data_IF_573075160561
#
_entry.id   IF_573075160561
#
_cell.length_a   1.000
_cell.length_b   1.000
_cell.length_c   1.000
_cell.angle_alpha   90.00
_cell.angle_beta   90.00
_cell.angle_gamma   90.00
#
_symmetry.space_group_name_H-M   'P 1'
#
loop_
_entity.id
_entity.type
_entity.pdbx_description
1 polymer ?
#
# COMPACT_ATOMS: atom_id res chain seq x y z
N UNK A 1 -22.27 58.74 30.50
CA UNK A 1 -23.98 58.75 29.24
C UNK A 1 -23.17 57.54 28.50
N UNK A 2 -24.26 57.05 27.76
CA UNK A 2 -23.82 55.74 26.81
C UNK A 2 -23.69 54.71 27.67
N UNK A 3 -24.70 54.18 28.06
CA UNK A 3 -25.20 52.47 28.20
C UNK A 3 -25.38 51.81 26.88
N UNK A 4 -25.14 50.54 26.93
CA UNK A 4 -26.16 49.44 25.97
C UNK A 4 -24.77 48.98 24.50
N UNK A 5 -25.04 47.41 24.47
CA UNK A 5 -25.75 46.56 24.25
C UNK A 5 -25.11 45.34 24.33
N UNK A 6 -25.22 44.56 25.36
CA UNK A 6 -24.45 43.01 25.15
C UNK A 6 -25.34 42.56 23.59
N UNK A 7 -24.84 41.78 22.77
CA UNK A 7 -25.77 41.24 21.80
C UNK A 7 -25.52 39.30 22.14
N UNK A 8 -25.96 39.02 22.72
CA UNK A 8 -26.08 36.84 22.99
C UNK A 8 -26.68 36.59 21.68
N UNK A 9 -25.63 35.93 20.42
CA UNK A 9 -26.71 35.61 19.23
C UNK A 9 -26.63 33.80 20.11
N UNK A 10 -27.58 33.60 19.82
CA UNK A 10 -28.35 32.00 19.54
C UNK A 10 -27.76 31.38 18.68
N UNK A 11 -27.44 29.76 19.09
CA UNK A 11 -26.58 28.94 18.85
C UNK A 11 -27.45 28.59 17.10
N UNK A 12 -26.41 27.81 16.57
CA UNK A 12 -26.69 26.84 15.34
C UNK A 12 -25.69 26.16 15.55
N UNK A 13 -25.89 25.03 16.09
CA UNK A 13 -25.57 23.50 16.44
C UNK A 13 -25.68 22.87 15.15
N UNK A 14 -25.35 23.12 14.01
CA UNK A 14 -25.08 22.15 12.76
C UNK A 14 -24.32 20.60 13.04
N UNK A 15 -25.29 19.95 13.83
CA UNK A 15 -24.89 18.19 13.93
C UNK A 15 -24.76 17.63 12.01
N UNK A 16 -23.70 17.98 12.03
CA UNK A 16 -22.86 17.28 10.87
C UNK A 16 -23.63 15.72 11.28
N UNK A 17 -23.85 14.66 10.01
CA UNK A 17 -24.53 13.72 10.27
C UNK A 17 -22.73 12.91 10.44
N UNK A 18 -22.61 12.17 11.21
CA UNK A 18 -21.15 11.56 11.61
C UNK A 18 -21.78 10.38 10.27
N UNK A 19 -21.06 10.17 9.64
CA UNK A 19 -20.91 8.66 8.75
C UNK A 19 -20.13 7.42 9.54
N UNK A 20 -20.81 6.79 10.06
CA UNK A 20 -19.94 5.81 10.23
C UNK A 20 -19.38 4.82 8.96
N UNK A 21 -18.68 5.21 8.84
CA UNK A 21 -17.68 4.33 7.67
C UNK A 21 -17.33 2.93 8.37
N UNK A 22 -17.91 1.77 7.83
CA UNK A 22 -17.45 0.89 8.44
C UNK A 22 -15.79 0.31 7.56
N UNK A 23 -14.99 -0.55 8.48
CA UNK A 23 -14.02 -0.99 8.61
C UNK A 23 -13.15 -1.28 7.37
N UNK A 24 -12.52 -1.21 6.90
CA UNK A 24 -11.69 -1.95 5.28
C UNK A 24 -10.69 -1.05 4.13
N UNK A 25 -9.68 -1.29 4.32
CA UNK A 25 -8.92 -0.61 3.21
C UNK A 25 -8.16 0.61 3.20
N UNK A 26 -7.73 1.35 4.30
CA UNK A 26 -7.39 2.86 4.25
C UNK A 26 -5.92 3.13 3.88
N UNK A 27 -5.56 3.00 2.43
CA UNK A 27 -4.49 4.17 1.66
C UNK A 27 -4.89 5.37 1.60
N UNK A 28 -4.42 6.66 1.80
CA UNK A 28 -4.91 7.70 1.78
C UNK A 28 -5.21 8.43 -0.16
N UNK A 29 -6.67 7.71 -0.23
CA UNK A 29 -6.83 7.78 -1.60
C UNK A 29 -6.70 9.20 -2.37
N UNK A 30 -5.87 9.21 -3.58
CA UNK A 30 -6.11 10.89 -4.48
C UNK A 30 -7.34 10.24 -4.93
N UNK A 31 -8.41 11.33 -5.20
CA UNK A 31 -9.54 11.56 -5.12
C UNK A 31 -9.43 10.37 -6.20
N UNK A 32 -11.03 9.26 -6.42
CA UNK A 32 -10.97 7.94 -6.86
C UNK A 32 -11.29 8.25 -8.15
N UNK A 33 -11.73 9.96 -8.85
CA UNK A 33 -12.21 10.20 -10.00
C UNK A 33 -10.54 10.29 -11.24
N UNK A 34 -9.72 10.37 -11.15
CA UNK A 34 -8.85 10.57 -12.02
C UNK A 34 -7.63 9.38 -12.48
N UNK A 35 -7.89 8.14 -11.45
CA UNK A 35 -7.07 7.40 -11.32
C UNK A 35 -7.76 6.35 -12.39
N UNK A 36 -8.84 6.34 -11.72
CA UNK A 36 -9.99 5.34 -13.04
C UNK A 36 -10.22 5.67 -14.30
N UNK A 37 -9.93 6.66 -14.54
CA UNK A 37 -9.90 7.50 -15.60
C UNK A 37 -8.78 7.10 -16.87
N UNK A 38 -7.71 6.92 -16.27
CA UNK A 38 -6.55 6.94 -16.65
C UNK A 38 -6.61 5.54 -17.78
N UNK A 39 -6.67 5.21 -18.66
CA UNK A 39 -6.53 4.21 -19.66
C UNK A 39 -5.62 3.20 -19.40
N UNK A 40 -4.28 3.14 -18.94
CA UNK A 40 -3.35 2.86 -18.24
C UNK A 40 -3.89 2.21 -17.22
N UNK A 41 -3.91 3.05 -16.32
CA UNK A 41 -4.20 2.41 -14.70
C UNK A 41 -5.49 1.21 -15.04
N UNK A 42 -6.68 1.76 -15.98
CA UNK A 42 -7.46 0.93 -15.84
C UNK A 42 -6.99 -0.73 -16.25
N UNK A 43 -6.04 -0.69 -17.56
CA UNK A 43 -5.91 -1.89 -18.37
C UNK A 43 -4.47 -2.49 -17.22
N UNK A 44 -4.26 -1.68 -17.01
CA UNK A 44 -2.99 -1.90 -15.80
C UNK A 44 -3.86 -3.10 -14.21
N UNK A 45 -5.05 -2.28 -13.66
CA UNK A 45 -5.55 -2.94 -12.54
C UNK A 45 -6.82 -4.49 -13.24
N UNK A 46 -7.13 -4.15 -14.75
CA UNK A 46 -7.76 -5.28 -15.26
C UNK A 46 -6.59 -6.53 -15.35
N UNK A 47 -4.89 -6.04 -15.98
CA UNK A 47 -4.49 -7.12 -15.94
C UNK A 47 -3.94 -8.03 -14.47
N UNK A 48 -3.96 -7.04 -13.15
CA UNK A 48 -3.67 -7.45 -11.52
C UNK A 48 -4.81 -8.85 -11.45
N UNK A 49 -5.98 -8.62 -12.14
CA UNK A 49 -7.05 -8.95 -11.71
C UNK A 49 -7.34 -10.15 -12.41
N UNK A 50 -6.54 -10.56 -13.46
CA UNK A 50 -5.87 -11.35 -14.80
C UNK A 50 -4.70 -12.20 -14.08
N UNK A 51 -3.47 -11.67 -13.52
CA UNK A 51 -2.75 -12.23 -13.45
C UNK A 51 -1.53 -11.84 -14.29
N UNK A 52 -1.86 -11.18 -15.54
CA UNK A 52 -1.25 -11.30 -16.59
C UNK A 52 -0.25 -9.84 -15.75
N UNK A 53 1.52 -10.81 -15.49
CA UNK A 53 2.11 -9.50 -14.90
C UNK A 53 2.85 -8.87 -15.89
N UNK A 54 3.29 -9.54 -17.22
CA UNK A 54 3.61 -8.57 -18.30
C UNK A 54 2.72 -7.32 -18.81
N UNK A 55 1.52 -7.50 -18.72
CA UNK A 55 1.08 -6.15 -18.94
C UNK A 55 0.74 -5.18 -18.03
N UNK A 56 0.45 -5.85 -16.56
CA UNK A 56 0.86 -5.10 -15.30
C UNK A 56 2.06 -4.11 -15.22
N UNK A 57 3.13 -4.82 -15.47
CA UNK A 57 4.92 -3.81 -16.38
C UNK A 57 3.94 -2.78 -16.89
N UNK A 58 3.66 -3.46 -18.39
CA UNK A 58 3.80 -2.39 -19.16
C UNK A 58 2.78 -1.11 -19.36
N UNK A 59 1.63 -1.56 -18.68
CA UNK A 59 0.73 -0.61 -17.89
C UNK A 59 0.95 0.48 -16.82
N UNK A 60 1.29 -0.11 -16.17
CA UNK A 60 1.69 0.10 -14.56
C UNK A 60 3.21 1.09 -14.99
N UNK A 61 4.24 0.45 -15.37
CA UNK A 61 5.07 1.32 -16.26
C UNK A 61 4.90 2.45 -16.64
N UNK A 62 3.72 2.73 -17.76
CA UNK A 62 3.58 3.59 -18.74
C UNK A 62 2.79 4.80 -17.81
N UNK A 63 1.70 4.36 -17.00
CA UNK A 63 1.24 5.42 -15.82
C UNK A 63 2.12 6.18 -14.65
N UNK A 64 2.74 5.03 -14.29
CA UNK A 64 3.70 6.02 -13.23
C UNK A 64 4.37 6.84 -13.78
N UNK A 65 4.98 7.05 -15.11
CA UNK A 65 5.65 8.01 -15.68
C UNK A 65 4.94 9.39 -15.96
N UNK A 66 3.92 9.15 -16.02
CA UNK A 66 2.79 10.50 -15.78
C UNK A 66 2.39 10.38 -14.24
N UNK A 67 1.98 10.00 -13.86
CA UNK A 67 1.49 9.73 -12.66
C UNK A 67 2.56 9.69 -11.31
N UNK A 68 4.01 10.19 -11.57
CA UNK A 68 5.17 9.61 -10.75
C UNK A 68 4.81 9.70 -9.28
N UNK A 69 3.98 10.29 -8.80
CA UNK A 69 3.26 10.41 -7.32
C UNK A 69 2.27 9.30 -6.83
N UNK A 70 1.87 8.58 -7.18
CA UNK A 70 0.83 7.58 -7.30
C UNK A 70 1.68 6.17 -6.32
N UNK A 71 1.33 5.93 -5.36
CA UNK A 71 2.17 4.76 -4.63
C UNK A 71 1.87 3.48 -4.58
N UNK A 72 0.05 3.66 -4.50
CA UNK A 72 -0.47 2.57 -5.01
C UNK A 72 -0.01 1.85 -6.68
N UNK A 73 0.32 2.74 -7.54
CA UNK A 73 1.19 2.58 -8.76
C UNK A 73 2.48 1.47 -9.10
N UNK A 74 2.74 2.24 -8.06
CA UNK A 74 4.94 1.56 -7.97
C UNK A 74 4.32 0.67 -7.11
N UNK A 75 3.72 0.69 -6.01
CA UNK A 75 3.27 -0.59 -5.45
C UNK A 75 3.04 -1.71 -6.25
N UNK A 76 1.75 -2.22 -7.42
CA UNK A 76 1.31 -2.64 -8.05
C UNK A 76 2.07 -3.32 -9.41
N UNK A 77 3.27 -2.29 -9.64
CA UNK A 77 4.44 -2.41 -10.77
C UNK A 77 5.73 -3.26 -10.66
N UNK A 78 5.80 -2.89 -8.91
CA UNK A 78 7.05 -3.62 -7.60
C UNK A 78 6.47 -4.81 -8.23
N UNK A 79 5.08 -5.41 -7.43
CA UNK A 79 4.39 -6.68 -7.58
C UNK A 79 4.56 -7.37 -8.46
N UNK A 80 4.20 -6.98 -9.46
CA UNK A 80 4.55 -7.39 -11.01
C UNK A 80 5.61 -7.81 -11.37
N UNK A 81 6.49 -6.97 -11.16
CA UNK A 81 7.96 -7.46 -11.61
C UNK A 81 8.61 -8.15 -10.53
N UNK A 82 7.88 -8.14 -9.44
CA UNK A 82 8.50 -9.61 -8.18
C UNK A 82 7.91 -11.17 -8.85
N UNK A 83 6.60 -11.00 -9.19
CA UNK A 83 5.83 -12.17 -10.06
C UNK A 83 6.66 -12.57 -11.34
N UNK A 84 7.16 -11.69 -12.13
CA UNK A 84 8.02 -11.97 -13.19
C UNK A 84 10.01 -12.50 -12.61
N UNK A 85 10.45 -12.10 -11.37
CA UNK A 85 11.14 -12.60 -10.72
C UNK A 85 12.60 -11.48 -11.64
N UNK A 86 12.01 -10.74 -11.49
CA UNK A 86 13.00 -9.33 -11.93
C UNK A 86 13.01 -8.73 -10.44
N UNK A 87 13.84 -8.84 -9.66
CA UNK A 87 14.11 -8.19 -8.27
C UNK A 87 14.64 -7.22 -7.97
N UNK A 88 15.73 -6.71 -9.06
CA UNK A 88 16.34 -5.37 -8.62
C UNK A 88 14.59 -4.14 -9.37
N UNK A 89 14.25 -4.38 -10.68
CA UNK A 89 13.09 -3.56 -10.67
C UNK A 89 11.98 -3.53 -9.66
N UNK A 90 11.84 -4.59 -9.22
CA UNK A 90 10.43 -4.75 -8.03
C UNK A 90 11.19 -3.86 -7.00
N UNK A 91 12.18 -4.02 -6.08
CA UNK A 91 13.23 -2.79 -4.92
C UNK A 91 13.10 -1.94 -5.36
N UNK A 92 13.09 -1.11 -6.84
CA UNK A 92 13.04 0.05 -7.09
C UNK A 92 11.84 0.62 -7.11
N UNK A 93 10.92 0.09 -7.43
CA UNK A 93 9.39 0.58 -7.47
C UNK A 93 8.74 0.50 -5.82
N UNK A 94 9.22 -0.71 -5.16
CA UNK A 94 8.93 -0.16 -3.56
C UNK A 94 9.06 0.35 -3.03
N UNK A 95 10.52 0.70 -3.27
CA UNK A 95 10.84 1.51 -2.89
C UNK A 95 10.22 3.24 -3.05
N UNK A 96 10.10 3.45 -4.36
CA UNK A 96 9.13 5.02 -4.94
C UNK A 96 8.15 4.91 -4.28
N UNK A 97 7.14 3.98 -3.92
CA UNK A 97 5.66 3.59 -3.17
C UNK A 97 6.42 4.00 -1.90
N UNK A 98 7.49 3.82 -1.32
CA UNK A 98 7.55 3.67 0.50
C UNK A 98 8.32 5.45 0.47
N UNK A 99 8.63 5.96 -0.67
CA UNK A 99 9.38 7.24 -0.46
C UNK A 99 7.86 8.17 -0.89
N UNK A 100 6.77 7.90 -1.29
CA UNK A 100 5.98 8.56 -1.92
C UNK A 100 4.93 8.50 -0.26
N UNK A 101 4.69 7.34 0.18
CA UNK A 101 3.98 6.58 1.22
C UNK A 101 4.86 6.00 2.42
N UNK A 102 5.37 6.82 2.87
CA UNK A 102 6.04 5.65 4.31
C UNK A 102 5.25 5.24 4.80
N UNK A 103 4.14 4.73 5.03
CA UNK A 103 2.99 4.20 5.54
C UNK A 103 2.40 2.78 4.58
N UNK A 104 2.89 2.75 3.84
CA UNK A 104 2.02 1.73 2.61
C UNK A 104 1.92 0.61 3.01
N UNK A 105 0.87 -0.10 3.70
CA UNK A 105 0.92 -1.39 4.08
C UNK A 105 1.68 -2.30 2.92
N UNK A 106 0.66 -2.44 1.83
CA UNK A 106 0.81 -3.22 0.80
C UNK A 106 2.41 -3.40 0.23
N UNK A 107 3.26 -2.05 0.16
CA UNK A 107 4.59 -1.98 -0.20
C UNK A 107 5.23 -2.61 0.85
N UNK A 108 5.15 -2.54 2.07
CA UNK A 108 5.84 -2.88 3.46
C UNK A 108 5.59 -4.50 3.09
N UNK A 109 4.74 -4.86 2.83
CA UNK A 109 4.03 -6.92 2.78
C UNK A 109 5.03 -7.27 1.76
N UNK A 110 4.99 -6.34 0.47
CA UNK A 110 5.12 -7.08 -0.66
C UNK A 110 6.82 -6.65 -0.61
N UNK A 111 7.40 -6.10 -0.18
CA UNK A 111 8.76 -6.00 0.12
C UNK A 111 9.19 -6.50 0.82
N UNK A 112 8.75 -7.11 2.09
CA UNK A 112 9.57 -8.03 2.84
C UNK A 112 8.74 -9.71 2.45
N UNK A 113 7.90 -9.89 1.43
CA UNK A 113 8.01 -10.61 0.42
C UNK A 113 9.08 -11.04 -0.44
N UNK A 114 9.68 -9.86 -1.45
CA UNK A 114 10.68 -9.94 -2.25
C UNK A 114 11.93 -10.16 -1.30
N UNK A 115 11.90 -9.53 -0.33
CA UNK A 115 13.68 -10.16 0.76
C UNK A 115 13.49 -11.30 1.29
N UNK A 116 12.27 -12.24 1.49
CA UNK A 116 12.46 -13.55 1.68
C UNK A 116 12.84 -14.37 0.29
N UNK A 117 12.26 -13.78 -1.05
CA UNK A 117 12.61 -14.56 -1.99
C UNK A 117 13.94 -14.31 -2.87
N UNK A 118 14.98 -13.33 -2.00
CA UNK A 118 16.36 -13.24 -2.19
C UNK A 118 16.91 -14.02 -1.28
N UNK A 119 16.06 -14.45 -0.31
CA UNK A 119 16.62 -15.04 1.24
C UNK A 119 17.53 -14.14 2.54
N UNK A 120 17.03 -12.64 1.77
CA UNK A 120 17.55 -11.65 2.92
C UNK A 120 16.17 -11.63 4.11
N UNK A 121 16.16 -12.74 5.09
CA UNK A 121 15.24 -12.49 6.16
C UNK A 121 15.39 -11.80 6.91
N UNK A 122 16.39 -11.48 7.37
CA UNK A 122 16.69 -10.17 8.41
C UNK A 122 15.64 -9.09 8.04
N UNK A 123 16.08 -8.59 6.75
CA UNK A 123 15.06 -7.63 5.91
C UNK A 123 13.79 -7.70 5.99
N UNK A 124 13.02 -9.07 5.58
CA UNK A 124 11.66 -9.13 5.76
C UNK A 124 11.02 -9.00 7.05
N UNK A 125 12.00 -9.55 8.29
CA UNK A 125 11.28 -9.72 9.66
C UNK A 125 11.44 -7.29 9.97
N UNK A 126 11.98 -6.92 9.61
CA UNK A 126 12.05 -5.67 9.86
C UNK A 126 11.01 -4.89 9.11
N UNK A 127 10.78 -5.55 7.82
CA UNK A 127 9.09 -5.22 6.89
C UNK A 127 7.93 -5.68 7.87
N UNK A 128 8.31 -6.72 9.02
CA UNK A 128 6.87 -7.07 9.53
C UNK A 128 6.96 -6.31 10.68
N UNK A 129 8.15 -5.71 11.29
CA UNK A 129 8.22 -5.19 12.42
C UNK A 129 7.61 -3.80 12.11
N UNK A 130 7.80 -2.85 10.69
CA UNK A 130 6.96 -2.23 10.24
C UNK A 130 5.91 -2.31 10.46
N UNK A 131 5.18 -3.24 10.14
CA UNK A 131 3.51 -3.74 9.68
C UNK A 131 3.14 -3.65 11.08
N UNK A 132 3.86 -4.39 11.96
CA UNK A 132 3.48 -4.58 13.74
C UNK A 132 2.82 -3.02 14.10
N UNK A 133 4.08 -1.98 13.90
CA UNK A 133 3.82 -0.64 14.31
C UNK A 133 2.47 0.17 13.80
N UNK A 134 2.39 0.16 12.16
CA UNK A 134 1.71 0.57 11.71
C UNK A 134 0.05 -0.04 11.29
N UNK A 135 -0.23 -1.42 12.35
CA UNK A 135 -1.26 -2.10 12.44
C UNK A 135 -1.53 -1.96 13.97
N UNK A 136 -2.10 -1.37 14.60
CA UNK A 136 -2.81 -1.19 15.85
C UNK A 136 -3.68 -2.61 15.95
N UNK A 137 -4.40 -3.03 15.08
CA UNK A 137 -4.98 -4.54 15.08
C UNK A 137 -3.81 -5.15 14.50
N UNK A 138 -3.81 -6.14 14.33
CA UNK A 138 -3.78 -7.16 13.00
C UNK A 138 -4.21 -7.08 11.84
N UNK A 139 -3.43 -6.17 10.86
CA UNK A 139 -4.14 -5.82 9.30
C UNK A 139 -3.73 -7.28 8.39
N UNK A 140 -4.64 -7.40 7.45
CA UNK A 140 -4.47 -8.49 6.25
C UNK A 140 -2.51 -8.86 5.87
N UNK A 141 -1.92 -7.38 5.54
CA UNK A 141 -0.61 -7.47 5.86
C UNK A 141 0.28 -7.92 6.31
N UNK A 142 0.24 -7.43 7.51
CA UNK A 142 0.76 -8.36 8.79
C UNK A 142 0.95 -9.64 9.05
N UNK A 143 -0.64 -10.06 8.71
CA UNK A 143 -0.72 -11.66 9.32
C UNK A 143 -0.01 -12.48 7.70
N UNK A 144 -0.13 -12.08 6.36
CA UNK A 144 0.24 -12.61 5.16
C UNK A 144 1.95 -12.42 5.36
N UNK A 145 2.88 -11.05 5.95
CA UNK A 145 4.11 -11.13 5.74
C UNK A 145 4.16 -12.23 6.67
N UNK A 146 4.31 -12.54 8.24
CA UNK A 146 4.05 -13.17 9.13
C UNK A 146 3.87 -14.65 8.38
N UNK A 147 3.18 -14.84 7.93
CA UNK A 147 3.17 -16.47 7.43
C UNK A 147 4.16 -16.60 6.66
N UNK A 148 4.53 -15.66 5.64
CA UNK A 148 5.71 -16.22 4.54
C UNK A 148 6.71 -15.95 5.16
N UNK A 149 7.71 -15.47 6.31
CA UNK A 149 8.37 -15.27 6.83
C UNK A 149 8.48 -16.91 7.66
N UNK A 150 7.34 -17.19 8.82
CA UNK A 150 7.38 -18.47 9.07
C UNK A 150 7.53 -19.65 8.41
N UNK A 151 6.88 -19.59 7.01
CA UNK A 151 7.08 -20.81 6.09
C UNK A 151 8.49 -20.67 5.33
N UNK A 152 9.10 -19.95 5.23
CA UNK A 152 10.35 -19.59 5.17
C UNK A 152 11.18 -20.13 6.32
N UNK A 153 11.42 -19.85 7.34
CA UNK A 153 12.09 -20.54 8.47
C UNK A 153 12.40 -21.73 8.35
N UNK A 154 10.58 -22.51 8.09
CA UNK A 154 10.63 -24.50 8.50
C UNK A 154 11.15 -24.62 7.20
N UNK A 155 11.04 -24.15 6.09
CA UNK A 155 11.76 -24.28 4.63
C UNK A 155 13.41 -24.47 4.72
N UNK A 156 13.94 -23.49 5.85
CA UNK A 156 15.39 -23.55 5.73
C UNK A 156 15.95 -24.65 7.08
N UNK A 157 14.98 -24.27 8.24
CA UNK A 157 15.00 -25.94 9.20
C UNK A 157 15.27 -27.41 8.51
N UNK A 158 14.21 -27.13 7.28
CA UNK A 158 14.00 -28.69 6.99
C UNK A 158 15.37 -29.23 5.85
N UNK A 159 15.80 -27.79 5.04
CA UNK A 159 17.12 -28.15 4.83
C UNK A 159 18.66 -28.61 5.19
N UNK A 160 18.28 -27.80 6.72
CA UNK A 160 19.55 -27.87 7.62
C UNK A 160 19.86 -29.23 8.06
N UNK A 161 18.39 -30.64 8.20
CA UNK A 161 18.98 -31.68 9.22
C UNK A 161 18.74 -32.94 7.65
#
# INVERSE_FOLDING_TARGET
MKHHLVAIACGFVLAWPVAALAAGGGGDEAPPSARSKDPDYAAGMAAVKSKDWNQVVARMGTYTQREPNDADAWNELGHAQRRLGHMQPAFDAYGKALKIDPKHRGAHEYLGEAYLQVGDLSKAEQELKTLDKLCFLPCEEYTDLKRSVEEYRKGKQAKAS
#
